data_IF_161339642937
#
_entry.id   IF_161339642937
#
_cell.length_a   1.000
_cell.length_b   1.000
_cell.length_c   1.000
_cell.angle_alpha   90.00
_cell.angle_beta   90.00
_cell.angle_gamma   90.00
#
_symmetry.space_group_name_H-M   'P 1'
#
loop_
_entity.id
_entity.type
_entity.pdbx_description
1 polymer ?
#
# COMPACT_ATOMS: atom_id res chain seq x y z
N UNK A 1 22.42 51.29 -13.95
CA UNK A 1 23.28 49.49 -13.40
C UNK A 1 22.09 48.61 -14.18
N UNK A 2 22.87 48.25 -15.26
CA UNK A 2 21.54 46.95 -16.06
C UNK A 2 22.31 46.06 -15.30
N UNK A 3 21.32 44.80 -14.83
CA UNK A 3 21.87 44.00 -14.50
C UNK A 3 21.58 42.86 -15.56
N UNK A 4 22.55 42.57 -15.94
CA UNK A 4 22.60 40.98 -16.70
C UNK A 4 21.98 39.92 -16.24
N UNK A 5 20.70 39.67 -16.39
CA UNK A 5 19.73 38.76 -16.64
C UNK A 5 20.48 37.15 -17.60
N UNK A 6 21.16 36.39 -16.59
CA UNK A 6 21.91 35.60 -17.68
C UNK A 6 20.60 35.09 -18.59
N UNK A 7 20.31 35.06 -19.75
CA UNK A 7 19.48 34.44 -20.41
C UNK A 7 19.38 32.66 -20.18
N UNK A 8 20.05 32.01 -19.75
CA UNK A 8 20.32 30.70 -19.80
C UNK A 8 19.79 29.79 -19.03
N UNK A 9 19.38 30.32 -17.75
CA UNK A 9 18.54 30.03 -16.42
C UNK A 9 17.72 29.22 -16.67
N UNK A 10 17.33 28.30 -17.54
CA UNK A 10 15.55 27.72 -17.40
C UNK A 10 15.58 27.46 -16.11
N UNK A 11 14.45 27.96 -15.47
CA UNK A 11 14.48 27.28 -14.07
C UNK A 11 14.14 25.95 -14.20
N UNK A 12 14.42 25.09 -13.09
CA UNK A 12 13.72 23.36 -12.82
C UNK A 12 12.66 23.92 -12.71
N UNK A 13 11.60 24.34 -11.92
CA UNK A 13 10.41 24.70 -12.22
C UNK A 13 9.77 24.86 -13.49
N UNK A 14 10.39 25.57 -14.57
CA UNK A 14 9.80 25.23 -15.96
C UNK A 14 9.73 24.63 -16.61
N UNK A 15 11.16 23.45 -16.50
CA UNK A 15 10.89 22.27 -17.12
C UNK A 15 9.97 21.02 -16.60
N UNK A 16 9.91 20.98 -14.77
CA UNK A 16 9.15 20.08 -14.29
C UNK A 16 7.60 20.65 -14.87
N UNK A 17 7.29 21.53 -14.62
CA UNK A 17 5.84 22.41 -15.31
C UNK A 17 5.87 21.66 -16.77
N UNK A 18 6.23 21.54 -17.82
CA UNK A 18 6.65 21.46 -19.38
C UNK A 18 6.08 19.93 -18.86
N UNK A 19 7.24 19.34 -18.16
CA UNK A 19 6.82 17.54 -18.21
C UNK A 19 5.47 17.42 -17.70
N UNK A 20 5.03 17.95 -16.69
CA UNK A 20 3.99 17.68 -16.07
C UNK A 20 2.56 17.55 -17.09
N UNK A 21 2.47 19.05 -17.97
CA UNK A 21 1.66 19.23 -18.93
C UNK A 21 1.68 18.87 -20.05
N UNK A 22 3.02 18.14 -20.27
CA UNK A 22 3.14 16.76 -21.43
C UNK A 22 2.54 15.81 -20.98
N UNK A 23 2.45 15.21 -19.79
CA UNK A 23 1.85 13.54 -19.17
C UNK A 23 0.65 14.19 -19.11
N UNK A 24 0.30 15.33 -18.94
CA UNK A 24 -1.23 15.75 -18.78
C UNK A 24 -2.28 15.84 -20.26
N UNK A 25 -1.08 15.74 -21.26
CA UNK A 25 -1.98 15.87 -22.36
C UNK A 25 -1.93 14.06 -22.84
N UNK A 26 -1.44 13.10 -22.44
CA UNK A 26 -1.27 11.79 -22.70
C UNK A 26 -2.49 11.20 -22.70
N UNK A 27 -3.38 10.14 -23.61
CA UNK A 27 -4.45 9.12 -23.11
C UNK A 27 -4.00 8.30 -21.65
N UNK A 28 -5.50 8.52 -21.24
CA UNK A 28 -5.07 7.51 -19.73
C UNK A 28 -4.59 5.89 -19.61
N UNK A 29 -5.38 5.35 -21.26
CA UNK A 29 -4.38 3.94 -21.13
C UNK A 29 -3.09 4.42 -21.11
N UNK A 30 -2.81 5.22 -22.38
CA UNK A 30 -1.04 5.46 -22.04
C UNK A 30 -0.57 5.91 -20.56
N UNK A 31 -0.91 6.60 -19.72
CA UNK A 31 -0.66 6.51 -18.33
C UNK A 31 -0.74 5.48 -17.65
N UNK A 32 -2.13 4.50 -17.59
CA UNK A 32 -2.42 3.24 -17.27
C UNK A 32 -0.55 2.41 -17.61
N UNK A 33 -0.33 2.55 -18.78
CA UNK A 33 0.63 1.59 -19.42
C UNK A 33 1.66 1.55 -18.43
N UNK A 34 2.03 3.29 -18.46
CA UNK A 34 3.33 3.80 -17.52
C UNK A 34 3.44 3.45 -16.15
N UNK A 35 2.25 3.57 -15.56
CA UNK A 35 1.85 3.12 -14.47
C UNK A 35 2.01 1.49 -14.12
N UNK A 36 2.10 0.81 -14.88
CA UNK A 36 2.19 -0.62 -15.14
C UNK A 36 4.04 -0.95 -15.05
N UNK A 37 4.33 -0.02 -15.04
CA UNK A 37 6.42 -0.40 -15.19
C UNK A 37 6.56 0.48 -13.50
N UNK A 38 5.87 1.06 -13.22
CA UNK A 38 6.03 1.64 -11.72
C UNK A 38 5.95 0.78 -10.59
N UNK A 39 6.15 1.05 -9.41
CA UNK A 39 6.07 0.41 -7.93
C UNK A 39 4.64 1.29 -7.68
N UNK A 40 4.38 0.99 -6.28
CA UNK A 40 2.64 1.01 -6.22
C UNK A 40 3.78 2.77 -5.34
N UNK A 41 4.06 2.38 -5.00
CA UNK A 41 5.00 3.41 -4.08
C UNK A 41 6.00 4.07 -4.82
N UNK A 42 6.54 4.24 -5.67
CA UNK A 42 7.12 5.46 -7.06
C UNK A 42 5.84 5.89 -7.56
N UNK A 43 4.89 5.38 -7.59
CA UNK A 43 3.75 6.02 -8.46
C UNK A 43 2.89 7.11 -7.34
N UNK A 44 2.83 6.65 -6.10
CA UNK A 44 2.02 7.61 -4.72
C UNK A 44 3.06 9.01 -4.58
N UNK A 45 4.41 8.47 -4.92
CA UNK A 45 5.71 9.42 -4.71
C UNK A 45 5.70 10.41 -6.07
N UNK A 46 5.51 9.82 -7.05
CA UNK A 46 5.65 10.58 -8.54
C UNK A 46 4.51 11.73 -8.77
N UNK A 47 3.48 10.86 -8.32
CA UNK A 47 2.06 11.19 -9.51
C UNK A 47 1.11 12.09 -8.23
N UNK A 48 1.10 11.37 -7.46
CA UNK A 48 -0.11 12.22 -6.67
C UNK A 48 0.19 13.08 -6.05
N UNK A 49 -0.86 14.14 -5.75
CA UNK A 49 -1.24 15.26 -5.53
C UNK A 49 -0.51 16.17 -6.74
N UNK A 50 0.04 15.75 -8.17
CA UNK A 50 -0.09 16.62 -9.14
C UNK A 50 -1.07 17.25 -9.61
N UNK A 51 -1.83 16.75 -9.73
CA UNK A 51 -3.69 17.21 -10.54
C UNK A 51 -4.55 16.47 -10.15
N UNK A 52 -5.77 16.27 -10.18
CA UNK A 52 -6.84 15.25 -9.74
C UNK A 52 -7.12 14.58 -11.00
N UNK A 53 -6.61 14.64 -12.53
CA UNK A 53 -6.92 13.68 -13.12
C UNK A 53 -5.98 12.29 -12.90
N UNK A 54 -4.80 13.00 -12.46
CA UNK A 54 -4.17 11.46 -12.02
C UNK A 54 -4.08 11.06 -10.92
N UNK A 55 -4.40 11.84 -9.40
CA UNK A 55 -5.10 11.17 -8.15
C UNK A 55 -6.47 10.50 -8.61
N UNK A 56 -7.13 10.54 -9.67
CA UNK A 56 -8.59 9.96 -10.51
C UNK A 56 -7.78 8.63 -10.93
N UNK A 57 -6.55 8.55 -11.48
CA UNK A 57 -6.19 7.03 -12.16
C UNK A 57 -5.59 6.57 -11.33
N UNK A 58 -4.86 7.13 -10.55
CA UNK A 58 -3.85 6.23 -8.90
C UNK A 58 -5.16 5.51 -8.36
N UNK A 59 -6.26 6.29 -8.04
CA UNK A 59 -7.65 5.65 -7.01
C UNK A 59 -8.09 4.32 -8.33
N UNK A 60 -8.16 5.06 -9.77
CA UNK A 60 -8.66 3.91 -10.38
C UNK A 60 -7.92 2.88 -10.24
N UNK A 61 -6.71 3.08 -10.51
CA UNK A 61 -5.71 1.35 -10.27
C UNK A 61 -5.63 0.48 -9.05
N UNK A 62 -5.83 1.35 -8.09
CA UNK A 62 -5.80 0.26 -6.66
C UNK A 62 -7.12 -0.28 -6.19
N UNK A 63 -8.34 0.52 -6.94
CA UNK A 63 -9.80 -0.10 -7.11
C UNK A 63 -9.85 -1.21 -7.98
N UNK A 64 -8.71 -2.05 -8.77
CA UNK A 64 -9.01 -2.91 -9.78
C UNK A 64 -8.21 -4.40 -9.14
N UNK A 65 -8.75 -5.32 -8.27
CA UNK A 65 -8.96 -6.54 -8.00
C UNK A 65 -7.48 -6.65 -8.16
N UNK A 66 -6.38 -6.72 -8.82
CA UNK A 66 -5.17 -7.27 -9.20
C UNK A 66 -3.95 -6.38 -9.05
N UNK A 67 -4.49 -5.31 -8.53
CA UNK A 67 -3.43 -4.06 -8.43
C UNK A 67 -3.86 -3.62 -7.00
N UNK A 68 -3.02 -3.83 -6.11
CA UNK A 68 -3.06 -3.55 -4.88
C UNK A 68 -1.93 -2.94 -4.09
N UNK A 69 -1.78 -2.46 -2.71
CA UNK A 69 -0.45 -2.16 -1.97
C UNK A 69 -0.02 -3.56 -2.14
N UNK A 70 1.48 -3.60 -2.73
CA UNK A 70 2.61 -4.87 -2.32
C UNK A 70 3.63 -4.55 -1.56
N UNK A 71 4.12 -4.89 -0.25
CA UNK A 71 4.56 -4.67 -0.15
C UNK A 71 6.24 -6.15 -0.47
N UNK A 72 6.91 -5.97 -0.85
CA UNK A 72 7.81 -7.09 -1.57
C UNK A 72 9.51 -6.29 -1.00
N UNK A 73 10.49 -7.01 -0.40
CA UNK A 73 11.55 -6.60 -0.25
C UNK A 73 12.72 -6.08 -0.63
N UNK A 74 12.40 -5.77 -2.17
CA UNK A 74 13.58 -5.10 -2.94
C UNK A 74 13.98 -3.66 -2.72
N UNK A 75 12.42 -2.95 -2.14
CA UNK A 75 12.45 -1.58 -3.03
C UNK A 75 11.67 -0.61 -1.47
N UNK A 76 11.09 -0.68 -0.66
CA UNK A 76 10.39 -0.13 0.20
C UNK A 76 10.88 -0.19 1.48
N UNK A 77 11.74 0.50 1.85
CA UNK A 77 12.21 0.42 3.35
C UNK A 77 11.09 1.00 4.56
N UNK A 78 11.14 0.55 5.76
CA UNK A 78 10.14 0.18 6.87
C UNK A 78 10.05 2.09 6.96
N UNK A 79 11.47 2.42 6.76
CA UNK A 79 11.30 3.76 7.37
C UNK A 79 11.14 4.46 6.64
N UNK A 80 10.66 4.40 4.93
CA UNK A 80 10.16 5.19 3.63
C UNK A 80 8.72 5.16 3.84
N UNK A 81 8.36 3.87 3.62
CA UNK A 81 6.95 3.49 4.39
C UNK A 81 6.18 4.34 5.63
N UNK A 82 6.48 4.24 6.70
CA UNK A 82 6.47 4.92 7.66
C UNK A 82 6.27 6.03 7.82
N UNK A 83 7.33 7.27 7.24
CA UNK A 83 7.39 8.45 7.54
C UNK A 83 7.23 8.96 6.20
N UNK A 84 6.66 8.30 5.01
CA UNK A 84 6.42 9.20 3.76
C UNK A 84 5.42 8.33 3.22
N UNK A 85 5.16 7.28 3.14
CA UNK A 85 4.18 6.45 2.00
C UNK A 85 2.44 6.68 3.46
N UNK A 86 2.29 6.18 4.32
CA UNK A 86 1.66 5.72 5.40
C UNK A 86 0.72 7.36 5.72
N UNK A 87 1.88 8.20 6.35
CA UNK A 87 1.21 9.47 6.30
C UNK A 87 0.40 10.15 5.10
N UNK A 88 1.20 9.95 3.66
CA UNK A 88 0.18 10.39 2.50
C UNK A 88 -0.67 9.75 2.10
N UNK A 89 -0.77 8.33 2.52
CA UNK A 89 -2.19 7.64 2.17
C UNK A 89 -3.55 7.66 3.55
N UNK A 90 -3.31 8.02 4.50
CA UNK A 90 -4.12 8.13 5.72
C UNK A 90 -4.24 9.33 5.57
N UNK A 91 -3.76 10.61 5.03
CA UNK A 91 -3.93 11.88 4.93
C UNK A 91 -5.28 11.89 3.24
N UNK A 92 -5.24 11.11 2.90
CA UNK A 92 -6.32 10.55 1.76
C UNK A 92 -7.56 9.94 2.03
N UNK A 93 -8.26 10.34 2.30
CA UNK A 93 -10.16 9.75 2.04
C UNK A 93 -10.25 8.70 0.58
N UNK A 94 -9.58 9.57 -0.40
CA UNK A 94 -9.54 9.15 -2.14
C UNK A 94 -8.74 8.02 -2.16
N UNK A 95 -7.67 7.83 -1.60
CA UNK A 95 -6.85 6.68 -1.51
C UNK A 95 -7.41 5.71 -0.76
N UNK A 96 -7.52 6.00 0.98
CA UNK A 96 -8.28 4.78 1.64
C UNK A 96 -9.16 3.60 0.89
N UNK A 97 -10.04 4.76 0.45
CA UNK A 97 -11.29 4.27 -0.43
C UNK A 97 -11.20 3.60 -1.48
N UNK A 98 -10.09 3.99 -1.97
CA UNK A 98 -9.73 3.15 -3.19
C UNK A 98 -9.02 1.84 -2.59
N UNK A 99 -8.23 1.24 -2.07
CA UNK A 99 -7.55 0.28 -1.39
C UNK A 99 -8.12 -1.05 -0.86
N UNK A 100 -8.33 -1.73 -1.94
CA UNK A 100 -9.18 -2.72 -1.65
C UNK A 100 -7.90 -4.56 -1.55
N UNK A 101 -6.91 -4.39 -1.85
CA UNK A 101 -5.76 -5.23 -2.01
C UNK A 101 -4.72 -4.79 -1.28
N UNK A 102 -4.03 -5.68 -0.17
CA UNK A 102 -3.02 -5.32 0.52
C UNK A 102 -1.94 -6.67 0.98
N UNK A 103 -0.87 -6.69 -0.60
CA UNK A 103 0.21 -7.98 -0.57
C UNK A 103 1.19 -7.62 0.08
N UNK A 104 1.65 -8.68 1.21
CA UNK A 104 2.82 -8.27 2.28
C UNK A 104 3.85 -9.69 1.71
N UNK A 105 4.23 -9.92 1.03
CA UNK A 105 5.36 -10.87 0.70
C UNK A 105 6.98 -10.20 1.19
N UNK A 106 6.83 -11.16 2.28
CA UNK A 106 8.48 -10.74 3.34
C UNK A 106 8.92 -11.80 3.78
N UNK A 107 10.47 -12.16 3.12
CA UNK A 107 11.25 -13.15 3.89
C UNK A 107 12.02 -12.72 4.74
N UNK A 108 12.19 -11.19 5.24
CA UNK A 108 12.19 -10.72 6.47
C UNK A 108 11.56 -10.34 7.16
N UNK A 109 11.71 -11.28 8.60
CA UNK A 109 10.42 -11.02 9.22
C UNK A 109 10.22 -10.07 10.00
N UNK A 110 11.38 -9.24 10.41
CA UNK A 110 11.49 -8.15 11.64
C UNK A 110 10.38 -6.81 10.67
N UNK A 111 10.96 -6.67 9.15
CA UNK A 111 9.78 -5.59 8.97
C UNK A 111 8.14 -5.34 8.81
N UNK A 112 7.83 -6.59 8.98
CA UNK A 112 5.96 -7.34 8.50
C UNK A 112 5.81 -6.92 10.06
N UNK A 113 5.83 -7.11 10.90
CA UNK A 113 5.43 -6.88 12.50
C UNK A 113 5.25 -5.61 12.40
N UNK A 114 6.04 -4.36 12.33
CA UNK A 114 6.24 -3.01 12.06
C UNK A 114 5.17 -2.73 10.85
N UNK A 115 5.21 -3.28 9.60
CA UNK A 115 4.11 -2.97 8.69
C UNK A 115 2.67 -2.97 8.96
N UNK A 116 2.33 -4.23 9.15
CA UNK A 116 0.97 -4.51 9.90
C UNK A 116 -0.04 -3.94 11.03
N UNK A 117 1.19 -3.54 12.24
CA UNK A 117 0.62 -2.68 13.10
C UNK A 117 0.57 -1.02 12.77
N UNK A 118 1.44 -0.50 12.22
CA UNK A 118 1.31 0.64 11.26
C UNK A 118 0.14 1.08 10.55
N UNK A 119 -0.61 0.02 10.11
CA UNK A 119 -1.21 -0.20 9.13
C UNK A 119 -2.63 -0.66 9.72
N UNK A 120 -2.87 -1.40 11.47
CA UNK A 120 -4.01 -1.97 11.42
C UNK A 120 -3.71 -1.41 12.90
N UNK A 121 -3.02 -0.60 13.77
CA UNK A 121 -3.04 -0.48 14.87
C UNK A 121 -2.29 0.72 15.24
N UNK A 122 -3.87 1.56 15.83
CA UNK A 122 -3.50 3.30 16.31
C UNK A 122 -3.69 2.79 17.64
N UNK A 123 -3.07 3.95 18.31
CA UNK A 123 -3.36 4.21 19.91
C UNK A 123 -4.12 2.69 20.59
N UNK A 124 -3.12 1.73 20.14
CA UNK A 124 -3.90 0.40 20.65
C UNK A 124 -5.39 0.36 20.43
N UNK A 125 -5.64 0.18 19.03
CA UNK A 125 -6.69 -0.30 18.92
C UNK A 125 -7.02 -0.48 17.51
N UNK A 126 -7.67 -1.16 16.60
CA UNK A 126 -7.55 -1.96 15.86
C UNK A 126 -8.04 -1.03 14.78
N UNK A 127 -7.55 -0.27 14.19
CA UNK A 127 -8.05 0.83 13.00
C UNK A 127 -8.29 0.31 11.76
N UNK A 128 -9.86 0.45 11.04
CA UNK A 128 -10.52 -0.24 9.84
C UNK A 128 -9.89 1.02 8.80
N UNK A 129 -8.57 1.41 8.47
CA UNK A 129 -8.35 2.72 7.89
C UNK A 129 -8.84 2.48 6.00
N UNK A 130 -9.31 1.31 5.52
CA UNK A 130 -9.36 1.27 4.72
C UNK A 130 -11.01 0.70 4.03
N UNK A 131 -11.95 1.45 4.64
CA UNK A 131 -13.09 1.10 4.05
C UNK A 131 -13.68 0.10 3.06
N UNK A 132 -13.31 -0.36 2.04
CA UNK A 132 -13.36 -1.18 1.44
C UNK A 132 -12.37 -2.33 0.40
N UNK A 133 -11.30 -2.35 1.91
CA UNK A 133 -10.70 -3.13 1.79
C UNK A 133 -11.21 -4.47 2.01
N UNK A 134 -10.88 -5.42 1.35
CA UNK A 134 -11.17 -6.96 0.70
C UNK A 134 -10.37 -7.73 0.66
N UNK A 135 -9.15 -7.61 0.13
CA UNK A 135 -8.55 -8.96 0.11
C UNK A 135 -7.12 -8.62 0.98
N UNK A 136 -6.65 -9.72 1.19
CA UNK A 136 -5.28 -9.90 2.18
C UNK A 136 -4.68 -11.19 2.15
N UNK A 137 -3.13 -10.63 1.18
CA UNK A 137 -2.17 -11.61 1.40
C UNK A 137 -1.12 -11.29 1.82
N UNK A 138 -0.52 -12.33 2.71
CA UNK A 138 0.45 -12.66 3.50
C UNK A 138 1.09 -13.92 2.92
N UNK A 139 2.46 -13.76 2.81
CA UNK A 139 3.41 -15.11 2.49
C UNK A 139 4.45 -14.63 3.38
N UNK A 140 5.02 -16.07 4.01
CA UNK A 140 6.21 -16.21 4.72
C UNK A 140 6.02 -15.31 6.16
N UNK A 141 4.84 -15.39 6.80
CA UNK A 141 4.59 -14.69 8.36
C UNK A 141 4.50 -15.50 9.23
N UNK A 142 5.54 -15.31 10.70
CA UNK A 142 4.81 -15.75 12.16
C UNK A 142 3.60 -15.25 12.43
N UNK A 143 2.70 -16.10 12.61
CA UNK A 143 1.73 -15.54 13.85
C UNK A 143 1.86 -15.39 15.30
N UNK A 144 2.13 -14.24 15.26
CA UNK A 144 1.76 -12.99 16.52
C UNK A 144 0.26 -13.27 17.18
N UNK A 145 0.54 -12.55 18.27
CA UNK A 145 -1.11 -12.32 18.68
C UNK A 145 -1.49 -11.28 18.33
N UNK A 146 -0.98 -10.41 18.17
CA UNK A 146 -1.12 -9.32 17.57
C UNK A 146 -1.96 -9.16 15.65
N UNK A 147 -0.90 -10.00 15.42
CA UNK A 147 -1.61 -10.38 14.32
C UNK A 147 -2.71 -11.25 13.72
N UNK A 148 -2.87 -12.15 14.82
CA UNK A 148 -4.25 -13.40 15.02
C UNK A 148 -5.28 -12.48 15.56
N UNK A 149 -5.18 -11.11 16.35
CA UNK A 149 -6.55 -10.17 16.82
C UNK A 149 -6.68 -9.15 15.08
N UNK A 150 -5.90 -9.00 14.84
CA UNK A 150 -6.22 -8.09 13.69
C UNK A 150 -6.81 -9.04 12.61
N UNK A 151 -6.80 -9.79 12.23
CA UNK A 151 -6.89 -10.87 11.59
C UNK A 151 -8.31 -11.59 11.71
N UNK A 152 -8.51 -11.53 12.81
CA UNK A 152 -9.91 -11.86 13.72
C UNK A 152 -10.90 -10.65 13.28
N UNK A 153 -10.55 -9.57 13.36
CA UNK A 153 -11.33 -8.03 13.37
C UNK A 153 -11.70 -8.05 12.18
N UNK A 154 -10.70 -8.17 11.18
CA UNK A 154 -10.80 -8.18 9.70
C UNK A 154 -12.05 -9.21 9.05
N UNK A 155 -11.38 -10.45 9.17
CA UNK A 155 -12.37 -11.59 9.03
C UNK A 155 -13.61 -11.14 9.13
N UNK A 156 -13.97 -10.56 10.61
CA UNK A 156 -15.57 -10.77 10.77
C UNK A 156 -15.95 -9.32 10.43
N UNK A 157 -15.50 -8.11 9.87
CA UNK A 157 -15.99 -6.96 9.39
C UNK A 157 -16.04 -6.78 7.71
N UNK A 158 -14.88 -7.28 7.32
CA UNK A 158 -14.14 -6.66 5.97
C UNK A 158 -13.64 -7.18 4.93
N UNK A 159 -12.94 -8.47 5.41
CA UNK A 159 -12.25 -9.55 4.28
C UNK A 159 -13.01 -10.23 3.55
N UNK A 160 -13.10 -10.53 2.19
CA UNK A 160 -13.96 -11.15 1.43
C UNK A 160 -12.60 -12.26 1.11
N UNK A 161 -11.53 -12.01 1.11
CA UNK A 161 -10.26 -13.14 0.88
C UNK A 161 -9.35 -12.70 1.42
N UNK A 162 -9.16 -14.13 2.56
CA UNK A 162 -7.66 -14.00 3.23
C UNK A 162 -6.50 -15.07 2.78
N UNK A 163 -5.71 -15.04 2.17
CA UNK A 163 -4.40 -16.00 1.82
C UNK A 163 -3.10 -15.82 3.14
N UNK A 164 -2.85 -16.79 3.75
CA UNK A 164 -1.61 -16.88 4.87
C UNK A 164 -0.74 -18.28 4.84
N UNK A 165 0.55 -17.41 4.40
CA UNK A 165 1.64 -18.58 4.13
C UNK A 165 2.42 -18.02 5.66
N UNK A 166 2.15 -19.62 6.42
CA UNK A 166 2.67 -19.20 7.41
C UNK A 166 4.26 -20.36 7.84
N UNK A 167 4.86 -19.77 8.17
CA UNK A 167 6.56 -20.43 8.36
C UNK A 167 6.54 -20.90 9.69
N UNK A 168 6.81 -22.43 10.03
CA UNK A 168 6.87 -22.80 11.10
C UNK A 168 8.34 -22.72 11.23
N UNK A 169 8.15 -21.91 12.57
CA UNK A 169 9.76 -21.61 12.97
C UNK A 169 10.01 -22.60 14.31
N UNK A 170 10.28 -23.74 14.10
CA UNK A 170 10.67 -24.86 15.37
C UNK A 170 10.87 -24.58 16.74
N UNK A 171 11.59 -23.00 16.85
CA UNK A 171 11.65 -22.44 17.67
C UNK A 171 10.25 -21.98 18.64
N UNK A 172 9.52 -21.45 17.90
CA UNK A 172 7.94 -20.81 18.41
C UNK A 172 7.40 -21.70 18.00
N UNK A 173 6.62 -22.55 19.72
CA UNK A 173 5.77 -23.76 19.39
C UNK A 173 4.65 -22.63 19.90
N UNK A 174 4.11 -22.19 18.45
CA UNK A 174 2.66 -21.68 18.13
C UNK A 174 1.48 -22.76 18.69
N UNK A 175 0.51 -22.09 19.94
CA UNK A 175 -0.53 -23.41 20.43
C UNK A 175 -1.72 -22.65 19.49
N UNK A 176 -1.53 -23.18 17.82
CA UNK A 176 -2.14 -23.63 17.23
C UNK A 176 -4.03 -23.75 17.73
N UNK A 177 -3.93 -24.31 19.17
CA UNK A 177 -5.29 -24.75 19.51
C UNK A 177 -6.09 -23.13 19.97
N UNK A 178 -5.26 -22.35 19.78
CA UNK A 178 -5.85 -20.72 20.25
C UNK A 178 -5.99 -20.11 19.62
N UNK A 179 -6.58 -20.46 17.76
CA UNK A 179 -6.91 -19.75 16.80
C UNK A 179 -8.56 -20.44 16.15
N UNK A 180 -9.51 -19.47 16.22
CA UNK A 180 -10.91 -19.77 16.25
C UNK A 180 -11.36 -20.56 15.29
N UNK A 181 -11.99 -21.64 14.99
CA UNK A 181 -12.21 -22.72 14.46
C UNK A 181 -12.77 -21.77 13.14
N UNK A 182 -13.12 -20.57 13.04
CA UNK A 182 -13.44 -20.16 11.42
C UNK A 182 -12.65 -19.90 10.93
N UNK A 183 -11.13 -19.96 11.38
CA UNK A 183 -9.92 -20.16 10.30
C UNK A 183 -9.73 -21.18 9.57
N UNK A 184 -10.06 -22.19 9.85
CA UNK A 184 -9.53 -23.11 9.19
C UNK A 184 -11.29 -23.82 8.33
N UNK A 185 -12.73 -23.13 8.52
CA UNK A 185 -13.24 -23.42 7.95
C UNK A 185 -13.33 -22.84 6.20
N UNK A 186 -13.47 -24.00 5.59
CA UNK A 186 -13.45 -23.66 3.85
C UNK A 186 -14.50 -23.14 3.69
N UNK A 187 -14.78 -21.55 3.53
CA UNK A 187 -16.37 -21.37 2.43
C UNK A 187 -15.63 -21.94 1.26
N UNK A 188 -16.33 -22.91 1.65
CA UNK A 188 -16.77 -23.98 -0.17
C UNK A 188 -17.88 -23.92 -0.06
N UNK A 189 -18.51 -22.86 -0.38
CA UNK A 189 -20.09 -23.36 -1.31
C UNK A 189 -20.11 -22.06 -2.95
#
# INVERSE_FOLDING_TARGET
EKKNQNPNKISFFHILDKIINTLDTLPNEILFNIFSYLSWDEILISFWSLNKRFDSLICSMFSLKEKGITFNESNLSYKKFSSTLLPLILNSSSLTSSMKLIHIDDDDLISFDLIYQDIFYQENKINIFFPNFQSLSITSCLLSKPLIEILYELIQYQLNELTLTIIEDPKYNIDYSQLPQSFFSDRGN
#
